data_IF_358481223832
#
_entry.id   IF_358481223832
#
_cell.length_a   1.000
_cell.length_b   1.000
_cell.length_c   1.000
_cell.angle_alpha   90.00
_cell.angle_beta   90.00
_cell.angle_gamma   90.00
#
_symmetry.space_group_name_H-M   'P 1'
#
loop_
_entity.id
_entity.type
_entity.pdbx_description
1 polymer ?
#
# COMPACT_ATOMS: atom_id res chain seq x y z
N UNK A 1 68.09 -17.48 -94.42
CA UNK A 1 66.54 -17.76 -94.77
C UNK A 1 65.85 -18.46 -93.07
N UNK A 2 66.60 -18.51 -92.68
CA UNK A 2 65.45 -19.81 -91.66
C UNK A 2 65.46 -18.95 -90.27
N UNK A 3 64.89 -17.69 -90.01
CA UNK A 3 64.15 -17.11 -88.99
C UNK A 3 62.83 -16.99 -88.63
N UNK A 4 62.62 -17.01 -89.87
CA UNK A 4 60.71 -16.48 -90.56
C UNK A 4 59.80 -17.82 -89.96
N UNK A 5 60.32 -18.95 -90.38
CA UNK A 5 59.60 -20.19 -90.12
C UNK A 5 59.53 -20.77 -88.56
N UNK A 6 60.63 -20.15 -87.53
CA UNK A 6 60.11 -20.56 -86.45
C UNK A 6 59.86 -19.84 -85.63
N UNK A 7 59.13 -18.62 -85.99
CA UNK A 7 57.70 -17.49 -85.50
C UNK A 7 56.94 -18.25 -85.53
N UNK A 8 56.52 -18.83 -86.66
CA UNK A 8 55.03 -18.65 -87.65
C UNK A 8 54.54 -20.04 -86.42
N UNK A 9 55.41 -21.49 -86.24
CA UNK A 9 55.11 -22.14 -85.04
C UNK A 9 54.70 -22.09 -83.73
N UNK A 10 55.09 -21.02 -83.15
CA UNK A 10 54.80 -20.58 -81.50
C UNK A 10 53.40 -20.10 -81.51
N UNK A 11 53.17 -19.51 -82.87
CA UNK A 11 51.82 -18.19 -82.76
C UNK A 11 50.58 -19.43 -82.81
N UNK A 12 50.66 -20.52 -83.69
CA UNK A 12 49.83 -21.57 -83.56
C UNK A 12 49.65 -22.40 -82.66
N UNK A 13 51.04 -22.70 -81.83
CA UNK A 13 50.54 -23.61 -80.19
C UNK A 13 48.99 -23.04 -79.46
N UNK A 14 49.89 -21.14 -79.31
CA UNK A 14 49.37 -20.60 -78.39
C UNK A 14 47.98 -20.25 -78.80
N UNK A 15 47.76 -19.93 -80.33
CA UNK A 15 45.93 -20.57 -80.52
C UNK A 15 45.29 -21.77 -80.35
N UNK A 16 45.95 -22.47 -80.37
CA UNK A 16 45.37 -23.87 -80.35
C UNK A 16 44.99 -24.46 -78.85
N UNK A 17 45.80 -23.61 -77.93
CA UNK A 17 45.84 -24.02 -76.18
C UNK A 17 44.11 -22.69 -75.83
N UNK A 18 44.45 -21.59 -76.50
CA UNK A 18 42.97 -20.79 -76.28
C UNK A 18 41.63 -21.65 -76.96
N UNK A 19 41.74 -22.36 -77.31
CA UNK A 19 40.76 -23.33 -77.93
C UNK A 19 40.27 -24.42 -76.85
N UNK A 20 41.13 -24.62 -75.96
CA UNK A 20 40.56 -25.96 -75.17
C UNK A 20 40.33 -25.17 -73.67
N UNK A 21 40.17 -23.97 -73.30
CA UNK A 21 39.79 -23.03 -72.34
C UNK A 21 38.53 -22.32 -72.76
N UNK A 22 37.76 -22.64 -73.97
CA UNK A 22 36.79 -22.04 -74.34
C UNK A 22 35.53 -23.04 -74.31
N UNK A 23 35.18 -24.01 -73.80
CA UNK A 23 34.12 -24.35 -73.04
C UNK A 23 33.50 -23.96 -72.20
N UNK A 24 31.88 -23.40 -72.22
CA UNK A 24 31.74 -22.50 -71.56
C UNK A 24 31.00 -23.16 -70.70
N UNK A 25 31.14 -22.63 -69.06
CA UNK A 25 30.51 -23.35 -68.13
C UNK A 25 29.81 -23.96 -68.33
N UNK A 26 29.35 -25.20 -67.19
CA UNK A 26 28.28 -25.78 -67.43
C UNK A 26 26.82 -24.71 -67.20
N UNK A 27 25.38 -25.29 -67.45
CA UNK A 27 24.61 -24.06 -66.80
C UNK A 27 24.18 -24.42 -65.31
N UNK A 28 24.09 -23.48 -65.17
CA UNK A 28 23.80 -22.97 -63.08
C UNK A 28 22.37 -23.93 -63.04
N UNK A 29 22.84 -24.79 -62.17
CA UNK A 29 21.40 -25.40 -61.26
C UNK A 29 20.72 -24.25 -61.11
N UNK A 30 18.98 -24.72 -61.56
CA UNK A 30 17.98 -24.18 -60.64
C UNK A 30 17.78 -23.34 -59.41
N UNK A 31 18.20 -24.48 -58.97
CA UNK A 31 17.67 -25.59 -57.53
C UNK A 31 19.17 -24.45 -56.30
N UNK A 32 20.36 -24.23 -57.05
CA UNK A 32 21.34 -23.17 -56.96
C UNK A 32 21.09 -21.99 -56.73
N UNK A 33 20.40 -21.13 -57.91
CA UNK A 33 19.77 -19.76 -57.78
C UNK A 33 18.90 -19.44 -56.99
N UNK A 34 17.72 -20.74 -56.88
CA UNK A 34 16.74 -20.84 -55.59
C UNK A 34 17.14 -20.50 -54.54
N UNK A 35 18.28 -21.39 -54.24
CA UNK A 35 18.58 -21.64 -52.63
C UNK A 35 19.60 -20.10 -52.56
N UNK A 36 20.41 -19.50 -53.48
CA UNK A 36 20.71 -17.70 -53.62
C UNK A 36 19.38 -17.12 -53.18
N UNK A 37 18.12 -17.11 -54.12
CA UNK A 37 17.32 -16.54 -53.53
C UNK A 37 16.60 -16.33 -52.12
N UNK A 38 16.65 -17.64 -51.58
CA UNK A 38 16.15 -18.02 -50.64
C UNK A 38 17.35 -17.43 -49.08
N UNK A 39 18.48 -17.61 -49.13
CA UNK A 39 19.10 -16.93 -48.29
C UNK A 39 19.46 -15.20 -48.25
N UNK A 40 19.52 -14.84 -49.77
CA UNK A 40 18.97 -13.31 -49.62
C UNK A 40 18.48 -12.67 -49.94
N UNK A 41 17.06 -13.40 -49.12
CA UNK A 41 15.89 -12.85 -48.49
C UNK A 41 15.52 -12.42 -47.13
N UNK A 42 14.98 -11.37 -46.91
CA UNK A 42 14.59 -10.80 -45.61
C UNK A 42 14.57 -11.98 -44.45
N UNK A 43 13.60 -12.45 -44.45
CA UNK A 43 13.43 -13.98 -43.67
C UNK A 43 14.89 -14.75 -43.22
N UNK A 44 15.60 -15.00 -44.14
CA UNK A 44 16.99 -15.25 -43.37
C UNK A 44 17.88 -14.29 -42.19
N UNK A 45 17.55 -12.91 -43.01
CA UNK A 45 17.94 -12.35 -41.87
C UNK A 45 17.55 -11.97 -40.87
N UNK A 46 16.07 -12.48 -40.42
CA UNK A 46 15.18 -12.12 -39.96
C UNK A 46 15.38 -13.55 -38.75
N UNK A 47 15.55 -14.46 -39.13
CA UNK A 47 15.45 -15.95 -38.59
C UNK A 47 17.38 -15.80 -38.23
N UNK A 48 18.15 -15.25 -38.59
CA UNK A 48 19.79 -15.82 -38.20
C UNK A 48 19.79 -15.77 -36.96
N UNK A 49 19.35 -14.64 -35.99
CA UNK A 49 19.24 -14.19 -34.26
C UNK A 49 18.96 -15.46 -34.00
N UNK A 50 17.95 -16.26 -34.35
CA UNK A 50 17.20 -17.25 -33.50
C UNK A 50 17.78 -18.40 -33.56
N UNK A 51 17.92 -19.14 -35.08
CA UNK A 51 18.50 -20.05 -35.25
C UNK A 51 20.16 -20.18 -36.00
N UNK A 52 20.99 -19.19 -35.74
CA UNK A 52 22.16 -18.70 -36.14
C UNK A 52 22.89 -20.68 -36.74
N UNK A 53 23.03 -21.17 -36.37
CA UNK A 53 23.80 -22.93 -36.56
C UNK A 53 23.19 -23.14 -37.66
N UNK A 54 21.69 -23.45 -37.80
CA UNK A 54 21.07 -23.69 -38.83
C UNK A 54 21.30 -22.85 -40.24
N UNK A 55 21.18 -21.95 -40.29
CA UNK A 55 21.72 -20.44 -40.92
C UNK A 55 23.03 -20.60 -41.77
N UNK A 56 24.11 -21.14 -40.68
CA UNK A 56 25.16 -21.37 -40.74
C UNK A 56 25.38 -23.02 -41.64
N UNK A 57 24.66 -23.31 -41.59
CA UNK A 57 25.00 -25.40 -42.03
C UNK A 57 24.17 -24.55 -43.46
N UNK A 58 23.13 -24.37 -43.41
CA UNK A 58 22.47 -23.79 -45.17
C UNK A 58 24.26 -23.26 -45.47
N UNK A 59 24.65 -22.10 -44.94
CA UNK A 59 25.53 -21.27 -45.97
C UNK A 59 26.75 -22.02 -46.24
N UNK A 60 26.74 -22.82 -45.56
CA UNK A 60 28.40 -23.87 -45.94
C UNK A 60 27.73 -24.81 -46.68
N UNK A 61 26.81 -25.62 -46.79
CA UNK A 61 26.46 -26.31 -48.47
C UNK A 61 26.04 -25.74 -49.40
N UNK A 62 25.75 -24.20 -49.11
CA UNK A 62 25.42 -23.44 -50.19
C UNK A 62 26.90 -23.45 -50.77
N UNK A 63 28.45 -23.14 -49.94
CA UNK A 63 29.32 -23.19 -50.39
C UNK A 63 30.09 -24.37 -51.08
N UNK A 64 29.58 -25.55 -50.95
CA UNK A 64 29.85 -26.63 -51.03
C UNK A 64 28.92 -26.94 -52.90
N UNK A 65 27.68 -26.69 -52.80
CA UNK A 65 27.17 -26.89 -53.66
C UNK A 65 27.54 -25.96 -54.90
N UNK A 66 28.14 -24.66 -54.77
CA UNK A 66 28.60 -24.01 -55.74
C UNK A 66 30.62 -24.86 -56.59
N UNK A 67 30.71 -25.00 -55.28
CA UNK A 67 32.38 -25.56 -55.60
C UNK A 67 31.90 -26.77 -56.47
N UNK A 68 31.03 -28.09 -56.50
CA UNK A 68 30.92 -28.93 -56.66
C UNK A 68 30.82 -28.47 -58.55
N UNK A 69 29.26 -27.25 -58.76
CA UNK A 69 29.29 -26.67 -59.76
C UNK A 69 30.35 -25.73 -60.94
N UNK A 70 31.04 -25.47 -60.11
CA UNK A 70 32.46 -25.19 -60.57
C UNK A 70 33.52 -26.47 -61.12
N UNK A 71 33.30 -27.30 -60.41
CA UNK A 71 33.79 -28.74 -60.86
C UNK A 71 33.40 -29.57 -61.73
N UNK A 72 32.13 -29.21 -62.49
CA UNK A 72 31.20 -29.71 -63.10
C UNK A 72 30.28 -30.60 -62.99
N UNK A 73 30.43 -31.19 -61.40
CA UNK A 73 29.23 -32.45 -61.07
C UNK A 73 27.80 -31.60 -60.52
N UNK A 74 26.95 -31.45 -61.76
CA UNK A 74 25.58 -30.92 -61.68
C UNK A 74 24.56 -31.66 -61.11
N UNK A 75 25.06 -32.69 -60.90
CA UNK A 75 24.17 -33.54 -59.68
C UNK A 75 24.45 -33.17 -58.39
N UNK A 76 25.16 -33.57 -58.14
CA UNK A 76 26.41 -33.35 -56.22
C UNK A 76 25.59 -31.55 -56.39
N UNK A 77 25.74 -31.23 -57.08
CA UNK A 77 25.23 -29.30 -56.96
C UNK A 77 23.94 -29.30 -56.36
N UNK A 78 23.10 -30.34 -57.36
CA UNK A 78 21.49 -29.76 -57.32
C UNK A 78 20.86 -30.79 -55.91
N UNK A 79 21.55 -31.68 -55.96
CA UNK A 79 21.27 -32.48 -54.46
C UNK A 79 22.10 -31.93 -52.98
N UNK A 80 23.65 -30.66 -53.24
CA UNK A 80 23.45 -30.06 -52.49
C UNK A 80 22.53 -28.74 -51.77
N UNK A 81 22.41 -28.31 -53.05
CA UNK A 81 21.42 -27.23 -53.22
C UNK A 81 20.18 -27.49 -52.90
N UNK A 82 19.25 -28.36 -53.08
CA UNK A 82 18.51 -29.18 -52.47
C UNK A 82 18.49 -29.46 -50.38
N UNK A 83 19.43 -29.84 -50.23
CA UNK A 83 20.20 -30.05 -49.13
C UNK A 83 19.90 -28.54 -48.43
N UNK A 84 20.89 -27.84 -48.86
CA UNK A 84 20.70 -26.56 -47.97
C UNK A 84 18.83 -25.96 -48.21
N UNK A 85 18.75 -25.63 -49.20
CA UNK A 85 16.97 -25.31 -49.03
C UNK A 85 16.29 -25.83 -47.56
N UNK A 86 16.87 -27.13 -47.55
CA UNK A 86 15.76 -27.44 -46.35
C UNK A 86 16.24 -26.75 -45.22
N UNK A 87 17.75 -26.94 -44.84
CA UNK A 87 18.38 -26.56 -43.71
C UNK A 87 17.84 -25.36 -43.59
N UNK A 88 17.38 -24.54 -44.74
CA UNK A 88 16.99 -22.71 -44.63
C UNK A 88 15.80 -23.04 -43.76
N UNK A 89 14.48 -23.98 -44.51
CA UNK A 89 13.44 -24.06 -44.04
C UNK A 89 13.28 -24.47 -42.30
N UNK A 90 14.22 -25.10 -42.49
CA UNK A 90 14.56 -25.65 -40.58
C UNK A 90 14.62 -24.53 -39.71
N UNK A 91 15.91 -23.72 -40.37
CA UNK A 91 15.84 -22.92 -39.46
C UNK A 91 14.74 -21.62 -39.35
N UNK A 92 13.93 -21.92 -40.39
CA UNK A 92 12.86 -20.64 -40.57
C UNK A 92 12.05 -21.35 -39.27
N UNK A 93 11.47 -22.68 -39.67
CA UNK A 93 10.96 -23.79 -38.58
C UNK A 93 11.13 -23.71 -37.22
N UNK A 94 12.27 -23.36 -36.88
CA UNK A 94 12.53 -23.47 -35.23
C UNK A 94 12.60 -21.62 -34.89
N UNK A 95 12.84 -21.03 -35.68
CA UNK A 95 12.69 -19.37 -35.44
C UNK A 95 11.22 -19.31 -35.02
N UNK A 96 10.45 -20.35 -35.77
CA UNK A 96 8.95 -20.00 -35.62
C UNK A 96 8.70 -20.59 -34.25
N UNK A 97 9.24 -21.33 -33.95
CA UNK A 97 9.04 -21.87 -33.17
C UNK A 97 8.95 -21.59 -31.64
N UNK A 98 10.85 -20.91 -31.95
CA UNK A 98 10.89 -20.04 -30.94
C UNK A 98 9.70 -18.83 -30.13
N UNK A 99 9.66 -18.12 -31.17
CA UNK A 99 8.68 -17.16 -31.48
C UNK A 99 7.37 -17.40 -30.64
N UNK A 100 6.91 -18.83 -31.13
CA UNK A 100 5.56 -19.31 -30.32
C UNK A 100 5.49 -19.40 -28.72
N UNK A 101 7.01 -20.00 -28.69
CA UNK A 101 7.25 -20.37 -27.25
C UNK A 101 7.37 -19.00 -26.18
N UNK A 102 7.86 -18.10 -27.04
CA UNK A 102 8.06 -16.26 -26.28
C UNK A 102 6.49 -16.26 -26.31
N UNK A 103 5.65 -15.92 -27.26
CA UNK A 103 4.38 -15.34 -26.77
C UNK A 103 3.40 -16.42 -25.87
N UNK A 104 3.52 -17.69 -26.04
CA UNK A 104 3.54 -18.28 -24.69
C UNK A 104 3.57 -18.38 -23.58
N UNK A 105 4.69 -18.00 -23.36
CA UNK A 105 5.74 -17.39 -22.06
C UNK A 105 5.01 -16.12 -21.73
N UNK A 106 4.95 -15.16 -22.71
CA UNK A 106 4.12 -13.63 -22.32
C UNK A 106 2.46 -13.92 -22.18
N UNK A 107 1.77 -14.47 -22.60
CA UNK A 107 0.40 -14.83 -22.62
C UNK A 107 0.38 -15.57 -21.26
N UNK A 108 1.07 -16.40 -20.53
CA UNK A 108 1.41 -16.93 -19.09
C UNK A 108 1.66 -16.36 -18.40
N UNK A 109 2.42 -15.54 -18.16
CA UNK A 109 2.67 -14.28 -17.41
C UNK A 109 1.87 -13.16 -17.33
N UNK A 110 1.05 -13.11 -18.39
CA UNK A 110 -0.28 -11.89 -18.51
C UNK A 110 -1.14 -12.56 -17.48
N UNK A 111 -2.04 -14.08 -17.94
CA UNK A 111 -2.70 -14.72 -16.90
C UNK A 111 -2.44 -14.60 -15.82
N UNK A 112 -0.75 -14.82 -15.32
CA UNK A 112 -0.69 -15.29 -13.79
C UNK A 112 -0.95 -13.43 -13.29
N UNK A 113 -0.34 -12.60 -13.86
CA UNK A 113 -0.90 -11.23 -13.49
C UNK A 113 -2.10 -10.82 -12.91
N UNK A 114 -2.86 -11.39 -14.20
CA UNK A 114 -4.29 -10.85 -14.38
C UNK A 114 -4.90 -11.49 -12.96
N UNK A 115 -4.36 -13.16 -12.37
CA UNK A 115 -5.16 -13.44 -11.33
C UNK A 115 -4.47 -12.83 -10.42
N UNK A 116 -3.40 -12.68 -9.90
CA UNK A 116 -3.11 -11.86 -8.92
C UNK A 116 -3.73 -10.76 -8.82
N UNK A 117 -4.20 -10.11 -9.77
CA UNK A 117 -5.04 -8.61 -9.49
C UNK A 117 -6.45 -9.35 -9.21
N UNK A 118 -6.98 -9.68 -9.91
CA UNK A 118 -8.06 -10.64 -9.73
C UNK A 118 -7.95 -10.78 -8.09
N UNK A 119 -7.18 -11.97 -7.61
CA UNK A 119 -7.34 -12.28 -6.19
C UNK A 119 -7.40 -10.76 -5.21
N UNK A 120 -6.56 -9.85 -5.39
CA UNK A 120 -6.93 -8.49 -5.06
C UNK A 120 -7.52 -7.90 -4.38
N UNK A 121 -8.29 -7.75 -6.07
CA UNK A 121 -9.96 -7.18 -5.82
C UNK A 121 -10.92 -8.11 -5.12
N UNK A 122 -10.58 -9.36 -5.10
CA UNK A 122 -11.86 -10.36 -4.17
C UNK A 122 -11.35 -10.37 -2.69
N UNK A 123 -9.76 -10.04 -2.18
CA UNK A 123 -9.41 -10.04 -1.17
C UNK A 123 -10.44 -8.26 -0.31
N UNK A 124 -10.33 -7.46 -1.26
CA UNK A 124 -10.70 -6.26 -1.14
C UNK A 124 -12.27 -6.06 -0.72
N UNK A 125 -13.09 -6.58 -1.50
CA UNK A 125 -14.44 -7.03 -1.67
C UNK A 125 -14.88 -7.62 -0.41
N UNK A 126 -14.03 -8.58 -0.29
CA UNK A 126 -14.54 -9.39 1.37
C UNK A 126 -14.28 -8.56 2.52
N UNK A 127 -13.21 -7.68 2.70
CA UNK A 127 -12.95 -6.83 3.34
C UNK A 127 -14.20 -5.72 3.66
N UNK A 128 -14.26 -5.48 2.53
CA UNK A 128 -15.76 -4.45 2.08
C UNK A 128 -17.20 -5.05 3.11
N UNK A 129 -17.33 -5.86 2.28
CA UNK A 129 -18.69 -6.96 2.65
C UNK A 129 -18.76 -7.18 3.84
N UNK A 130 -17.63 -7.70 4.86
CA UNK A 130 -17.46 -7.26 6.49
C UNK A 130 -17.84 -5.96 6.98
N UNK A 131 -17.02 -5.25 6.34
CA UNK A 131 -17.14 -3.94 6.71
C UNK A 131 -18.65 -3.07 6.57
N UNK A 132 -19.40 -3.87 5.60
CA UNK A 132 -20.64 -3.30 5.52
C UNK A 132 -21.78 -3.92 6.12
N UNK A 133 -20.93 -4.99 7.03
CA UNK A 133 -22.19 -6.21 7.65
C UNK A 133 -21.65 -5.81 9.11
N UNK A 134 -20.75 -5.15 9.63
CA UNK A 134 -20.64 -4.68 10.58
C UNK A 134 -21.24 -3.03 10.64
N UNK A 135 -21.47 -2.19 9.59
CA UNK A 135 -22.19 -1.21 9.41
C UNK A 135 -23.68 -1.04 9.93
N UNK A 136 -24.22 -2.47 9.31
CA UNK A 136 -25.76 -2.46 9.09
C UNK A 136 -25.66 -3.34 10.31
N UNK A 137 -24.62 -4.32 11.30
CA UNK A 137 -25.18 -4.34 12.48
C UNK A 137 -24.99 -3.39 13.49
N UNK A 138 -24.24 -2.43 13.64
CA UNK A 138 -23.98 -1.02 14.21
C UNK A 138 -25.34 0.02 14.22
N UNK A 139 -26.30 -0.18 13.17
CA UNK A 139 -27.30 0.44 12.66
C UNK A 139 -27.94 0.14 13.60
N UNK A 140 -28.47 -1.28 13.16
CA UNK A 140 -29.62 -2.38 13.82
C UNK A 140 -29.58 -2.16 15.45
N UNK A 141 -28.04 -1.87 16.09
CA UNK A 141 -27.93 -1.51 17.91
C UNK A 141 -28.73 -0.59 17.78
N UNK A 142 -28.06 0.86 17.16
CA UNK A 142 -28.79 2.15 17.53
C UNK A 142 -29.87 2.46 17.50
N UNK A 143 -30.63 1.21 16.19
CA UNK A 143 -32.51 1.32 15.98
C UNK A 143 -32.99 0.48 17.81
N UNK A 144 -32.35 0.07 18.14
CA UNK A 144 -32.68 -0.98 19.48
C UNK A 144 -32.35 0.36 20.44
N UNK A 145 -31.18 0.37 20.51
CA UNK A 145 -31.37 1.16 21.61
C UNK A 145 -31.90 2.81 21.81
N UNK A 146 -31.90 3.45 20.32
CA UNK A 146 -33.32 4.64 20.42
C UNK A 146 -34.60 4.48 20.56
N UNK A 147 -35.23 2.47 20.27
CA UNK A 147 -36.38 2.46 20.93
C UNK A 147 -36.08 2.23 22.69
N UNK A 148 -35.37 1.81 22.93
CA UNK A 148 -35.14 1.39 24.45
C UNK A 148 -35.06 2.41 25.00
N UNK A 149 -34.58 3.81 24.75
CA UNK A 149 -34.34 4.91 25.32
C UNK A 149 -36.30 5.80 24.94
N UNK A 150 -36.75 5.82 23.92
CA UNK A 150 -38.09 6.06 23.54
C UNK A 150 -39.30 5.38 24.49
N UNK A 151 -39.18 4.11 25.16
CA UNK A 151 -39.54 3.59 25.92
C UNK A 151 -39.19 3.53 27.14
N UNK A 152 -38.08 3.60 27.79
CA UNK A 152 -38.17 4.56 29.05
C UNK A 152 -38.18 5.98 29.28
N UNK A 153 -38.43 7.02 28.50
CA UNK A 153 -39.19 7.93 28.32
C UNK A 153 -40.70 8.12 28.06
N UNK A 154 -41.03 7.28 28.18
CA UNK A 154 -43.15 7.52 27.98
C UNK A 154 -42.93 6.60 29.28
N UNK A 155 -42.28 5.42 29.99
CA UNK A 155 -42.27 5.06 31.27
C UNK A 155 -41.95 6.29 32.46
N UNK A 156 -40.97 6.99 31.96
CA UNK A 156 -40.76 8.01 32.88
C UNK A 156 -41.74 9.35 33.28
N UNK A 157 -42.34 9.39 31.88
CA UNK A 157 -43.47 10.63 31.81
C UNK A 157 -44.79 9.52 32.68
N UNK A 158 -45.38 8.69 32.30
CA UNK A 158 -46.07 7.84 33.13
C UNK A 158 -45.80 7.94 34.55
N UNK A 159 -44.47 7.81 35.39
CA UNK A 159 -44.31 8.01 36.84
C UNK A 159 -44.61 9.41 37.02
N UNK A 160 -44.15 10.42 36.34
CA UNK A 160 -44.05 11.89 36.26
C UNK A 160 -45.57 12.18 36.48
N UNK A 161 -46.20 11.90 35.75
CA UNK A 161 -48.30 11.78 36.00
C UNK A 161 -48.19 11.52 37.36
N UNK A 162 -47.78 10.49 38.01
CA UNK A 162 -48.54 9.95 39.37
C UNK A 162 -47.66 10.78 40.32
N UNK A 163 -46.84 11.40 40.31
CA UNK A 163 -45.70 12.45 41.51
C UNK A 163 -47.18 13.05 41.60
N UNK A 164 -46.93 13.82 43.02
CA UNK A 164 -46.85 14.78 43.46
C UNK A 164 -47.00 16.30 43.03
N UNK A 165 -47.66 17.24 43.21
CA UNK A 165 -47.20 18.56 42.47
C UNK A 165 -45.65 19.18 42.80
N UNK A 166 -45.35 19.19 43.98
CA UNK A 166 -44.46 19.46 44.69
C UNK A 166 -43.10 18.58 43.97
N UNK A 167 -43.33 17.21 44.17
CA UNK A 167 -42.49 15.94 43.59
C UNK A 167 -42.19 16.44 42.43
N UNK A 168 -43.22 16.52 41.47
CA UNK A 168 -43.32 17.08 40.08
C UNK A 168 -42.46 18.02 39.29
N UNK A 169 -42.55 19.13 40.31
CA UNK A 169 -41.95 20.63 40.21
C UNK A 169 -40.12 20.19 40.04
N UNK A 170 -39.80 19.32 41.21
CA UNK A 170 -38.50 19.47 41.63
C UNK A 170 -37.84 18.33 40.72
N UNK A 171 -38.52 17.33 40.15
CA UNK A 171 -38.44 16.17 38.86
C UNK A 171 -38.28 17.14 37.71
N UNK A 172 -38.77 18.08 37.24
CA UNK A 172 -38.95 19.28 36.13
C UNK A 172 -37.66 19.68 36.24
N UNK A 173 -37.56 20.30 37.43
CA UNK A 173 -36.45 20.94 37.61
C UNK A 173 -34.41 19.91 37.58
N UNK A 174 -34.85 19.01 37.77
CA UNK A 174 -33.67 18.38 37.68
C UNK A 174 -33.54 17.59 36.25
N UNK A 175 -34.96 17.37 35.38
CA UNK A 175 -34.72 17.17 33.81
C UNK A 175 -34.16 17.71 32.82
N UNK A 176 -34.46 19.41 33.23
CA UNK A 176 -34.31 20.62 32.62
C UNK A 176 -32.97 20.57 32.60
N UNK A 177 -32.23 20.51 33.64
CA UNK A 177 -30.74 20.43 34.21
C UNK A 177 -29.83 19.31 33.53
N UNK A 178 -30.27 18.16 32.91
CA UNK A 178 -29.88 16.94 32.34
C UNK A 178 -30.12 17.67 31.07
N UNK A 179 -31.50 17.87 30.39
CA UNK A 179 -31.41 17.95 29.03
C UNK A 179 -30.45 19.23 28.51
N UNK A 180 -29.83 20.02 28.93
CA UNK A 180 -29.04 21.40 29.23
C UNK A 180 -27.73 20.68 29.44
N UNK A 181 -27.50 19.78 30.18
CA UNK A 181 -26.28 19.17 29.77
C UNK A 181 -26.13 18.36 28.96
N UNK A 182 -26.52 17.35 28.40
CA UNK A 182 -26.90 16.63 27.01
C UNK A 182 -26.55 17.61 25.65
N UNK A 183 -27.66 18.55 25.45
CA UNK A 183 -27.26 19.44 24.40
C UNK A 183 -26.42 20.16 24.38
N UNK A 184 -25.69 20.64 25.33
CA UNK A 184 -23.97 21.23 25.49
C UNK A 184 -23.09 20.22 25.16
N UNK A 185 -22.96 18.43 25.51
CA UNK A 185 -22.33 17.93 25.03
C UNK A 185 -22.20 17.68 23.51
N UNK A 186 -23.43 17.65 22.63
CA UNK A 186 -24.35 17.13 20.95
C UNK A 186 -23.73 18.58 20.48
N UNK A 187 -23.20 19.78 21.62
CA UNK A 187 -22.68 21.09 20.72
C UNK A 187 -21.11 20.69 20.54
N UNK A 188 -20.43 20.20 21.51
CA UNK A 188 -19.28 19.71 21.80
C UNK A 188 -18.68 18.71 20.40
N UNK A 189 -19.56 17.88 20.62
CA UNK A 189 -19.37 16.87 19.81
C UNK A 189 -19.49 17.27 18.20
N UNK A 190 -20.42 18.55 18.09
CA UNK A 190 -20.87 19.01 16.78
C UNK A 190 -19.58 19.80 15.98
N UNK A 191 -18.81 20.32 17.28
CA UNK A 191 -17.83 21.16 17.09
C UNK A 191 -16.43 20.78 16.87
N UNK A 192 -16.70 19.55 17.41
CA UNK A 192 -15.17 18.59 17.20
C UNK A 192 -15.30 18.33 15.39
N UNK A 193 -16.47 17.99 15.13
CA UNK A 193 -16.60 17.68 13.81
C UNK A 193 -16.18 18.83 12.84
N UNK A 194 -16.57 19.41 12.80
CA UNK A 194 -16.13 20.63 12.01
C UNK A 194 -15.13 20.90 12.54
N UNK A 195 -14.06 20.96 13.52
CA UNK A 195 -12.47 21.18 13.53
C UNK A 195 -11.65 19.76 12.86
N UNK A 196 -12.50 18.99 12.73
CA UNK A 196 -12.12 17.48 11.82
C UNK A 196 -12.33 17.59 10.55
N UNK A 197 -12.82 18.83 10.22
CA UNK A 197 -13.71 19.13 8.65
C UNK A 197 -14.18 17.68 8.21
N UNK A 198 -15.45 17.20 9.22
CA UNK A 198 -15.63 16.17 8.40
C UNK A 198 -17.31 16.91 8.25
N UNK A 199 -17.67 18.07 8.83
CA UNK A 199 -18.68 18.80 9.02
C UNK A 199 -18.45 19.47 6.94
N UNK A 200 -17.69 19.64 6.58
CA UNK A 200 -17.55 20.00 5.46
C UNK A 200 -17.73 19.15 4.07
N UNK A 201 -17.34 18.04 5.01
CA UNK A 201 -17.98 16.50 3.93
C UNK A 201 -19.36 16.10 4.23
N UNK A 202 -19.43 16.57 5.14
CA UNK A 202 -21.59 16.07 4.76
C UNK A 202 -22.27 17.43 5.30
N UNK A 203 -22.15 18.54 4.58
CA UNK A 203 -22.86 20.02 5.19
C UNK A 203 -24.14 19.48 5.71
N UNK A 204 -25.23 18.67 5.09
CA UNK A 204 -26.81 18.50 5.32
C UNK A 204 -26.52 18.17 6.87
N UNK A 205 -26.24 16.72 7.52
CA UNK A 205 -25.65 16.27 8.64
C UNK A 205 -25.64 17.33 9.61
N UNK A 206 -24.65 18.33 9.49
CA UNK A 206 -23.94 19.01 10.29
C UNK A 206 -25.15 20.36 10.74
N UNK A 207 -25.96 20.42 9.59
CA UNK A 207 -27.01 21.52 9.43
C UNK A 207 -28.15 20.74 10.38
N UNK A 208 -28.42 19.76 10.45
CA UNK A 208 -29.62 19.30 11.05
C UNK A 208 -29.19 18.77 12.36
N UNK A 209 -27.63 18.25 12.82
CA UNK A 209 -27.29 18.85 13.62
C UNK A 209 -27.48 19.73 14.50
N UNK A 210 -27.00 20.68 13.82
CA UNK A 210 -26.83 21.86 14.52
C UNK A 210 -28.19 22.43 14.81
N UNK A 211 -29.53 22.25 14.19
CA UNK A 211 -30.85 23.16 14.40
C UNK A 211 -31.13 22.30 15.08
N UNK A 212 -30.94 20.38 15.29
CA UNK A 212 -31.31 20.26 16.52
C UNK A 212 -31.12 20.02 18.07
N UNK A 213 -29.95 20.64 17.80
CA UNK A 213 -29.05 20.82 19.30
C UNK A 213 -29.61 22.59 19.93
N UNK A 214 -29.95 23.37 18.81
CA UNK A 214 -30.76 24.99 19.24
C UNK A 214 -31.90 24.25 19.68
N UNK A 215 -32.77 23.77 18.49
CA UNK A 215 -34.03 23.37 19.38
C UNK A 215 -33.84 22.59 20.49
N UNK A 216 -33.15 22.19 20.94
CA UNK A 216 -32.97 21.29 22.22
C UNK A 216 -32.77 22.36 23.70
N UNK A 217 -31.81 22.75 23.13
CA UNK A 217 -31.57 24.07 24.24
C UNK A 217 -32.54 25.10 23.98
N UNK A 218 -33.49 25.48 23.62
CA UNK A 218 -34.93 26.36 23.15
C UNK A 218 -35.20 25.62 24.33
N UNK A 219 -35.92 24.50 23.75
CA UNK A 219 -36.85 23.48 24.26
C UNK A 219 -36.79 23.20 25.88
N UNK A 220 -35.40 23.01 25.76
CA UNK A 220 -35.26 23.22 27.50
C UNK A 220 -35.02 24.35 28.63
N UNK A 221 -35.35 25.10 27.87
CA UNK A 221 -35.88 26.48 28.67
C UNK A 221 -37.01 27.35 28.60
N UNK A 222 -37.78 26.94 27.89
CA UNK A 222 -39.18 27.60 27.22
C UNK A 222 -40.31 26.59 27.70
N UNK A 223 -40.26 25.17 27.69
CA UNK A 223 -41.75 24.22 27.66
C UNK A 223 -41.83 23.03 28.31
N UNK A 224 -43.09 22.85 28.49
CA UNK A 224 -42.86 21.26 29.59
C UNK A 224 -42.46 20.48 29.03
N UNK A 225 -41.62 19.58 29.89
CA UNK A 225 -40.70 18.61 29.31
C UNK A 225 -41.13 17.20 28.81
N UNK A 226 -42.67 16.94 28.35
CA UNK A 226 -43.22 15.98 27.74
C UNK A 226 -43.21 16.38 26.28
N UNK A 227 -43.03 17.04 25.62
CA UNK A 227 -43.00 17.88 24.10
C UNK A 227 -41.33 17.72 23.36
N UNK A 228 -40.18 17.39 24.43
CA UNK A 228 -38.92 18.23 23.71
C UNK A 228 -37.56 16.95 24.29
N UNK A 229 -37.82 16.27 24.96
CA UNK A 229 -37.04 14.90 25.54
C UNK A 229 -36.55 14.46 24.19
N UNK A 230 -37.70 14.11 23.32
CA UNK A 230 -37.42 13.27 21.33
C UNK A 230 -36.51 14.32 20.76
N UNK A 231 -36.69 15.52 21.19
CA UNK A 231 -36.01 16.74 20.64
C UNK A 231 -34.41 16.85 20.85
N UNK A 232 -34.46 16.51 22.32
CA UNK A 232 -32.77 16.18 22.65
C UNK A 232 -32.04 14.99 22.02
N UNK A 233 -32.73 14.22 22.55
CA UNK A 233 -32.38 13.13 22.33
C UNK A 233 -32.20 12.83 20.64
N UNK A 234 -33.11 13.51 19.88
CA UNK A 234 -32.39 13.43 18.27
C UNK A 234 -31.32 14.13 17.68
N UNK A 235 -30.79 15.60 18.58
CA UNK A 235 -29.75 16.31 18.55
C UNK A 235 -28.41 15.67 18.86
N UNK A 236 -28.41 14.97 20.13
CA UNK A 236 -27.38 13.87 20.06
C UNK A 236 -27.19 12.61 19.14
N UNK A 237 -28.41 12.06 18.92
CA UNK A 237 -27.98 10.99 17.93
C UNK A 237 -27.37 11.52 16.47
N UNK A 238 -28.02 12.64 16.51
CA UNK A 238 -27.59 13.56 14.67
C UNK A 238 -26.09 13.98 15.51
N UNK A 239 -25.55 14.41 16.24
CA UNK A 239 -24.12 14.36 16.70
C UNK A 239 -23.61 13.46 16.65
N UNK A 240 -24.08 12.54 17.12
CA UNK A 240 -23.31 11.04 17.36
C UNK A 240 -22.86 10.19 15.54
N UNK A 241 -24.12 10.22 14.82
CA UNK A 241 -23.99 10.01 13.68
C UNK A 241 -22.92 10.80 12.78
N UNK A 242 -22.64 12.12 12.77
CA UNK A 242 -21.65 12.68 12.32
C UNK A 242 -19.93 12.15 13.02
N UNK A 243 -20.31 12.34 14.42
CA UNK A 243 -19.22 12.12 15.35
C UNK A 243 -18.32 10.17 14.64
N UNK A 244 -19.47 9.13 14.25
CA UNK A 244 -19.26 7.56 13.68
C UNK A 244 -18.75 8.34 11.92
N UNK A 245 -19.83 9.34 10.87
CA UNK A 245 -18.85 9.44 10.01
C UNK A 245 -17.29 9.91 10.09
N UNK A 246 -17.05 10.73 11.25
CA UNK A 246 -15.54 10.81 11.46
C UNK A 246 -14.87 9.80 11.41
N UNK A 247 -15.41 8.40 12.31
CA UNK A 247 -14.76 7.37 12.51
C UNK A 247 -14.68 6.32 10.98
N UNK A 248 -15.34 6.70 10.35
CA UNK A 248 -15.53 6.19 8.67
C UNK A 248 -14.66 6.77 8.05
N UNK A 249 -14.03 8.20 7.80
CA UNK A 249 -13.78 8.70 6.94
C UNK A 249 -12.45 8.18 6.47
N UNK A 250 -12.10 7.05 6.21
CA UNK A 250 -10.97 6.49 5.99
C UNK A 250 -11.06 6.43 4.18
N UNK A 251 -12.15 6.89 3.95
CA UNK A 251 -12.29 7.15 2.29
C UNK A 251 -12.11 8.30 1.45
N UNK A 252 -11.98 9.32 2.32
CA UNK A 252 -11.63 10.73 1.40
C UNK A 252 -10.49 11.27 1.83
N UNK A 253 -9.76 10.65 1.50
CA UNK A 253 -7.83 11.12 1.30
C UNK A 253 -7.11 10.04 1.51
N UNK A 254 -7.25 8.89 2.32
CA UNK A 254 -6.09 7.68 2.77
C UNK A 254 -5.56 8.17 4.21
N UNK A 255 -4.84 7.29 4.60
CA UNK A 255 -3.94 7.60 6.04
C UNK A 255 -3.35 9.22 6.27
N UNK A 256 -2.77 9.66 5.20
CA UNK A 256 -1.82 10.30 4.89
C UNK A 256 -3.03 11.85 5.16
N UNK A 257 -4.16 11.84 4.41
CA UNK A 257 -5.02 13.13 4.79
C UNK A 257 -5.33 12.93 6.17
N UNK A 258 -5.63 12.00 6.48
CA UNK A 258 -5.85 12.17 7.79
C UNK A 258 -4.96 12.30 9.10
N UNK A 259 -3.48 11.75 8.75
CA UNK A 259 -2.59 12.07 9.91
C UNK A 259 -2.37 13.75 9.23
N UNK A 260 -2.19 14.07 8.40
CA UNK A 260 -2.29 16.09 8.18
C UNK A 260 -2.81 16.48 8.92
N UNK A 261 -4.72 16.06 8.90
CA UNK A 261 -5.54 16.46 9.39
C UNK A 261 -5.66 16.86 11.46
N UNK A 262 -5.24 15.89 11.51
CA UNK A 262 -5.14 15.42 12.91
C UNK A 262 -3.64 16.02 13.58
N UNK A 263 -2.60 16.11 12.77
CA UNK A 263 -1.50 16.94 13.14
C UNK A 263 -1.43 18.55 12.80
N UNK A 264 -2.72 19.02 12.44
CA UNK A 264 -3.19 20.87 12.08
C UNK A 264 -4.43 20.79 13.16
N UNK A 265 -4.74 19.87 13.57
CA UNK A 265 -5.74 19.86 14.54
C UNK A 265 -4.77 20.01 16.48
N UNK A 266 -3.76 19.07 16.05
CA UNK A 266 -2.74 19.20 17.60
C UNK A 266 -2.33 20.36 17.48
N UNK A 267 -1.72 21.25 16.35
CA UNK A 267 -1.01 22.24 16.34
C UNK A 267 -2.23 23.04 16.80
N UNK A 268 -3.28 23.40 16.51
CA UNK A 268 -3.91 24.35 16.92
C UNK A 268 -4.92 23.92 17.93
N UNK A 269 -4.46 22.84 18.62
CA UNK A 269 -5.08 22.31 20.35
C UNK A 269 -4.11 23.05 20.98
N UNK A 270 -2.60 23.00 20.76
CA UNK A 270 -1.36 23.01 21.44
C UNK A 270 -1.45 24.84 21.58
N UNK A 271 -1.87 25.43 20.79
CA UNK A 271 -1.87 26.87 20.76
C UNK A 271 -3.11 27.92 21.68
N UNK A 272 -3.57 26.97 22.83
CA UNK A 272 -4.70 27.16 22.94
C UNK A 272 -4.89 26.90 24.52
N UNK A 273 -4.13 25.69 24.71
CA UNK A 273 -4.32 25.03 27.11
C UNK A 273 -3.06 24.43 27.20
N UNK A 274 -2.49 24.67 28.58
CA UNK A 274 -1.52 24.21 29.07
C UNK A 274 -2.02 22.98 30.58
N UNK A 275 -2.24 21.74 30.07
CA UNK A 275 -1.63 20.73 31.05
C UNK A 275 -1.55 19.51 30.58
N UNK A 276 -0.34 18.31 31.04
CA UNK A 276 0.38 17.31 30.09
C UNK A 276 -0.55 16.37 29.63
N UNK A 277 0.18 15.64 28.35
CA UNK A 277 -0.29 14.57 27.90
C UNK A 277 0.84 13.25 28.03
N UNK A 278 -0.12 12.02 28.31
CA UNK A 278 0.91 10.87 27.65
C UNK A 278 0.84 10.40 26.42
N UNK A 279 1.76 10.42 26.13
CA UNK A 279 2.19 9.80 24.45
C UNK A 279 2.64 8.23 24.77
N UNK A 280 1.73 7.24 24.27
CA UNK A 280 2.35 5.86 24.47
C UNK A 280 2.40 5.94 22.47
N UNK A 281 3.79 5.05 22.40
CA UNK A 281 4.10 4.76 20.64
C UNK A 281 4.16 3.07 20.84
N UNK A 282 3.60 2.58 20.00
CA UNK A 282 3.18 1.05 19.26
C UNK A 282 3.86 1.22 18.18
N UNK A 283 4.47 0.46 17.93
CA UNK A 283 5.02 -0.40 16.30
C UNK A 283 3.69 -0.39 15.47
N UNK A 284 2.45 0.21 15.97
CA UNK A 284 1.32 0.04 14.97
C UNK A 284 0.85 1.09 15.13
N UNK A 285 1.12 2.54 16.01
CA UNK A 285 0.07 3.67 15.78
C UNK A 285 0.87 4.82 17.37
N UNK A 286 -0.08 6.08 17.48
CA UNK A 286 0.58 6.62 18.75
C UNK A 286 -1.19 6.69 19.79
N UNK A 287 -0.74 6.13 21.27
CA UNK A 287 -2.16 6.51 21.83
C UNK A 287 -1.57 7.75 22.67
N UNK A 288 -3.00 8.35 22.07
CA UNK A 288 -2.74 9.53 23.06
C UNK A 288 -3.74 9.88 24.31
N UNK A 289 -3.32 9.63 25.26
CA UNK A 289 -4.10 9.74 26.63
C UNK A 289 -4.43 11.30 26.84
N UNK A 290 -5.35 11.80 26.92
CA UNK A 290 -5.71 12.92 27.71
C UNK A 290 -6.64 13.02 28.92
N UNK A 291 -5.90 13.50 30.15
CA UNK A 291 -6.21 13.47 31.09
C UNK A 291 -6.42 12.06 32.03
N UNK A 292 -6.26 12.55 33.62
CA UNK A 292 -6.13 11.15 34.23
C UNK A 292 -7.90 10.09 34.69
N UNK A 293 -8.46 10.80 33.58
CA UNK A 293 -9.94 10.68 33.79
C UNK A 293 -10.67 9.84 32.01
N UNK A 294 -9.76 9.15 31.46
CA UNK A 294 -10.05 8.16 30.28
C UNK A 294 -10.22 8.66 28.94
N UNK A 295 -10.30 9.46 28.57
CA UNK A 295 -10.44 9.90 26.99
C UNK A 295 -9.12 9.40 26.33
N UNK A 296 -8.90 7.91 25.60
CA UNK A 296 -8.20 7.08 24.78
C UNK A 296 -8.27 7.56 23.45
N UNK A 297 -7.24 8.28 22.84
CA UNK A 297 -7.35 8.31 21.27
C UNK A 297 -6.43 7.69 20.71
N UNK A 298 -7.26 6.31 20.11
CA UNK A 298 -6.41 5.42 19.08
C UNK A 298 -6.13 5.42 17.92
N UNK A 299 -4.89 5.96 17.44
CA UNK A 299 -4.80 5.97 15.74
C UNK A 299 -3.65 4.95 15.57
N UNK A 300 -4.03 3.91 14.33
CA UNK A 300 -3.47 2.91 13.97
C UNK A 300 -2.87 3.30 12.52
N UNK A 301 -1.60 3.14 11.84
CA UNK A 301 -1.11 3.31 10.58
C UNK A 301 0.09 2.03 10.13
N UNK A 302 0.18 2.59 8.75
CA UNK A 302 1.03 0.94 8.83
C UNK A 302 2.64 1.43 8.66
N UNK A 303 2.72 2.44 8.69
CA UNK A 303 4.44 2.89 8.18
C UNK A 303 4.74 4.26 9.47
N UNK A 304 4.70 3.70 10.54
CA UNK A 304 4.69 5.07 11.39
C UNK A 304 5.94 5.41 12.25
N UNK A 305 6.62 4.55 12.63
CA UNK A 305 7.33 4.67 13.70
C UNK A 305 8.52 5.17 13.54
N UNK A 306 8.80 5.50 12.39
CA UNK A 306 9.80 6.33 11.58
C UNK A 306 9.67 7.97 12.05
N UNK A 307 8.51 7.75 11.73
CA UNK A 307 8.20 9.51 11.23
C UNK A 307 7.71 10.02 12.83
N UNK A 308 6.92 9.14 13.97
CA UNK A 308 6.72 9.48 15.10
C UNK A 308 8.23 9.49 16.23
N UNK A 309 8.87 8.46 15.74
CA UNK A 309 10.48 8.93 15.98
C UNK A 309 11.47 10.40 15.92
N UNK A 310 11.51 10.58 14.53
CA UNK A 310 11.56 11.91 13.88
C UNK A 310 11.25 12.76 14.90
N UNK A 311 9.63 12.97 14.87
CA UNK A 311 8.95 14.09 15.68
C UNK A 311 9.28 14.07 16.89
N UNK A 312 9.53 12.80 17.30
CA UNK A 312 9.59 12.69 18.97
C UNK A 312 11.34 13.51 19.50
N UNK A 313 12.06 12.84 18.45
CA UNK A 313 13.00 13.19 18.16
C UNK A 313 13.67 14.79 17.92
N UNK A 314 12.91 15.62 17.21
CA UNK A 314 12.61 17.06 16.98
C UNK A 314 12.15 17.72 18.48
N UNK A 315 11.85 17.41 19.21
CA UNK A 315 11.13 17.98 20.16
C UNK A 315 12.00 17.89 21.50
N UNK A 316 12.28 17.16 21.32
CA UNK A 316 13.62 16.08 22.44
C UNK A 316 14.95 17.35 22.36
N UNK A 317 15.52 17.10 20.85
CA UNK A 317 16.46 18.26 21.04
C UNK A 317 16.33 19.91 20.85
N UNK A 318 15.25 20.22 21.02
CA UNK A 318 14.77 21.89 20.90
C UNK A 318 14.94 22.06 22.54
N UNK A 319 14.68 21.07 23.47
CA UNK A 319 14.27 21.09 24.90
C UNK A 319 15.74 20.40 25.61
N UNK A 320 16.94 21.29 25.91
CA UNK A 320 18.28 20.91 26.10
C UNK A 320 17.97 20.05 27.73
N UNK A 321 16.92 20.54 28.59
CA UNK A 321 16.83 20.31 30.06
C UNK A 321 16.04 18.86 30.08
N UNK A 322 15.61 18.39 29.25
CA UNK A 322 15.02 17.12 28.95
C UNK A 322 16.13 15.59 28.82
N UNK A 323 15.59 14.89 29.70
CA UNK A 323 15.79 13.48 30.00
C UNK A 323 14.82 12.63 29.40
N UNK A 324 15.61 11.58 28.40
CA UNK A 324 14.48 10.46 27.94
C UNK A 324 14.65 9.62 28.33
N UNK A 325 13.70 8.49 29.06
CA UNK A 325 13.47 7.29 28.93
C UNK A 325 13.01 6.59 28.32
N UNK A 326 14.08 5.43 26.90
CA UNK A 326 13.11 4.61 26.11
C UNK A 326 12.82 3.20 27.38
N UNK A 327 11.76 2.85 26.89
CA UNK A 327 11.27 1.78 27.71
C UNK A 327 10.41 0.86 27.22
N UNK A 328 11.16 -0.10 27.01
CA UNK A 328 10.54 -1.39 25.82
C UNK A 328 10.41 -2.41 26.88
N UNK A 329 8.36 -3.17 26.46
CA UNK A 329 7.96 -3.76 27.30
C UNK A 329 7.28 -4.96 26.21
N UNK A 330 7.35 -6.32 26.54
CA UNK A 330 6.96 -7.25 25.77
C UNK A 330 5.41 -7.36 26.40
N UNK A 331 4.44 -7.41 25.26
CA UNK A 331 2.85 -7.84 25.59
C UNK A 331 2.68 -8.95 25.46
N UNK A 332 3.52 -9.51 24.50
CA UNK A 332 3.20 -11.08 24.14
C UNK A 332 3.88 -12.42 25.09
N UNK A 333 2.80 -12.93 25.73
CA UNK A 333 2.91 -14.04 26.25
C UNK A 333 3.94 -15.23 26.57
N UNK A 334 3.93 -14.96 25.11
CA UNK A 334 5.29 -16.52 24.88
C UNK A 334 5.93 -16.08 24.44
N UNK A 335 6.58 -14.91 24.74
CA UNK A 335 8.30 -14.10 24.21
C UNK A 335 9.11 -14.96 24.83
N UNK A 336 9.60 -15.87 25.90
CA UNK A 336 10.09 -17.06 25.77
C UNK A 336 11.53 -16.44 26.84
N UNK A 337 12.39 -16.88 26.96
CA UNK A 337 13.53 -16.84 27.98
C UNK A 337 14.43 -15.67 27.02
N UNK A 338 14.24 -15.59 26.04
CA UNK A 338 15.23 -14.20 25.14
C UNK A 338 14.22 -13.15 25.47
N UNK A 339 13.25 -12.85 26.13
CA UNK A 339 11.97 -11.84 25.87
C UNK A 339 12.59 -10.46 26.51
N UNK A 340 14.07 -10.37 27.66
CA UNK A 340 14.71 -9.20 28.17
C UNK A 340 15.51 -8.91 27.49
N UNK A 341 16.26 -9.83 26.96
CA UNK A 341 17.59 -9.28 25.34
C UNK A 341 16.81 -8.78 24.61
N UNK A 342 15.82 -9.06 23.72
CA UNK A 342 14.74 -8.58 22.74
C UNK A 342 14.45 -7.17 22.97
N UNK A 343 13.74 -7.45 24.34
CA UNK A 343 13.83 -5.87 24.58
C UNK A 343 14.50 -4.57 24.74
N UNK A 344 15.14 -5.49 25.90
CA UNK A 344 16.58 -4.24 25.90
C UNK A 344 17.44 -3.98 24.47
N UNK A 345 17.47 -4.93 23.47
CA UNK A 345 18.10 -4.58 21.99
C UNK A 345 17.49 -3.32 21.79
N UNK A 346 15.89 -3.32 21.12
CA UNK A 346 14.85 -2.96 20.68
C UNK A 346 14.81 -1.43 21.66
N UNK A 347 14.72 -1.49 22.91
CA UNK A 347 15.13 -0.13 23.73
C UNK A 347 16.25 0.67 23.29
N UNK A 348 17.57 -0.31 22.96
CA UNK A 348 18.56 0.67 22.79
C UNK A 348 18.65 1.16 21.12
N UNK A 349 18.12 0.45 20.27
CA UNK A 349 18.04 0.57 18.71
C UNK A 349 16.90 2.27 18.64
N UNK A 350 15.79 2.15 19.41
CA UNK A 350 15.13 3.34 19.62
C UNK A 350 15.64 4.50 20.19
N UNK A 351 16.64 4.32 21.39
CA UNK A 351 17.27 5.52 21.46
C UNK A 351 18.32 5.57 20.95
N UNK A 352 18.65 4.54 20.46
CA UNK A 352 20.04 5.30 19.06
C UNK A 352 19.26 6.06 18.01
N UNK A 353 18.27 5.64 17.97
CA UNK A 353 17.63 6.47 16.31
C UNK A 353 17.34 8.25 17.04
N UNK A 354 16.75 8.23 18.09
CA UNK A 354 16.24 9.46 18.93
C UNK A 354 17.55 10.33 18.53
N UNK A 355 18.89 9.70 18.69
CA UNK A 355 19.85 10.54 19.28
C UNK A 355 21.30 10.25 18.55
N UNK A 356 21.38 9.92 17.27
CA UNK A 356 22.52 9.63 16.60
C UNK A 356 23.89 10.20 17.28
N UNK A 357 23.85 11.22 17.30
CA UNK A 357 25.00 11.83 18.14
C UNK A 357 24.95 12.58 19.26
N UNK A 358 26.65 12.30 19.95
CA UNK A 358 26.87 12.74 21.28
C UNK A 358 25.80 13.26 22.32
N UNK A 359 24.87 13.22 22.27
CA UNK A 359 23.43 13.28 23.52
C UNK A 359 23.24 12.15 24.39
N UNK A 360 23.98 11.09 24.32
CA UNK A 360 24.30 9.69 25.24
C UNK A 360 24.11 9.72 26.72
N UNK A 361 24.15 10.96 27.07
CA UNK A 361 24.28 11.10 28.19
C UNK A 361 22.56 11.43 28.77
N UNK A 362 21.64 12.33 28.10
CA UNK A 362 20.35 12.49 28.33
C UNK A 362 19.48 11.51 27.58
N UNK A 363 19.70 10.24 27.02
CA UNK A 363 18.78 9.02 26.58
C UNK A 363 19.28 8.37 27.61
N UNK A 364 18.40 7.46 28.36
CA UNK A 364 18.41 5.94 28.78
C UNK A 364 18.00 5.36 28.56
N UNK A 365 17.91 3.63 28.12
CA UNK A 365 17.02 2.87 27.83
C UNK A 365 16.71 1.87 28.70
N UNK A 366 15.58 1.22 29.00
CA UNK A 366 14.98 0.12 30.04
C UNK A 366 14.54 -1.42 28.97
N UNK A 367 15.43 -2.36 29.18
CA UNK A 367 14.43 -3.19 28.71
C UNK A 367 13.80 -3.57 30.03
N UNK A 368 12.57 -4.25 29.95
CA UNK A 368 11.22 -4.53 30.87
C UNK A 368 11.14 -5.54 30.50
N UNK A 369 11.58 -7.15 30.67
CA UNK A 369 10.90 -8.23 30.17
C UNK A 369 9.78 -8.74 31.21
N UNK A 370 9.32 -8.04 31.47
CA UNK A 370 7.81 -8.09 32.24
C UNK A 370 6.44 -7.90 31.65
N UNK A 371 6.06 -10.12 31.06
CA UNK A 371 4.85 -9.74 31.18
C UNK A 371 3.93 -9.49 31.75
N UNK A 372 3.39 -7.41 31.76
CA UNK A 372 1.72 -8.20 32.27
C UNK A 372 0.73 -8.09 31.34
N UNK A 373 0.36 -9.44 32.18
CA UNK A 373 -1.52 -9.68 31.30
C UNK A 373 -2.08 -8.64 31.22
N UNK A 374 -2.11 -7.23 30.17
CA UNK A 374 -2.36 -6.84 29.98
C UNK A 374 -3.95 -7.53 29.00
N UNK A 375 -5.28 -7.23 28.94
CA UNK A 375 -6.37 -8.19 27.94
C UNK A 375 -5.36 -7.20 27.12
N UNK A 376 -5.77 -7.69 25.96
CA UNK A 376 -5.75 -7.68 24.06
C UNK A 376 -6.70 -7.31 24.03
N UNK A 377 -6.35 -5.67 23.29
CA UNK A 377 -7.45 -4.62 22.82
C UNK A 377 -7.70 -5.80 21.48
N UNK A 378 -9.32 -5.58 21.46
CA UNK A 378 -9.92 -6.30 21.14
C UNK A 378 -10.13 -6.70 19.12
N UNK A 379 -9.48 -7.36 18.41
CA UNK A 379 -9.03 -8.12 17.46
C UNK A 379 -7.42 -7.82 17.24
N UNK A 380 -6.43 -8.32 17.81
CA UNK A 380 -5.55 -8.15 18.15
C UNK A 380 -4.89 -9.78 18.21
N UNK A 381 -3.98 -10.54 17.34
CA UNK A 381 -3.07 -11.41 18.04
C UNK A 381 -1.97 -10.96 19.24
N UNK A 382 -1.72 -11.60 20.35
CA UNK A 382 -0.64 -11.57 21.30
C UNK A 382 0.60 -12.03 20.69
N UNK A 383 1.55 -12.18 19.90
CA UNK A 383 2.04 -13.36 19.13
C UNK A 383 3.00 -12.29 18.99
N UNK A 384 4.30 -11.47 19.24
CA UNK A 384 5.36 -11.00 18.80
C UNK A 384 5.46 -9.77 19.50
N UNK A 385 3.95 -9.13 20.17
CA UNK A 385 3.65 -7.96 20.42
C UNK A 385 4.84 -7.05 21.97
N UNK A 386 5.29 -6.10 21.27
CA UNK A 386 6.18 -5.01 22.16
C UNK A 386 5.32 -3.76 21.53
N UNK A 387 5.63 -2.98 23.43
CA UNK A 387 4.82 -1.65 23.81
C UNK A 387 6.57 -0.74 23.85
N UNK A 388 6.34 -0.04 23.38
CA UNK A 388 7.44 1.31 23.38
C UNK A 388 6.85 2.60 24.23
N UNK A 389 7.60 2.67 25.44
CA UNK A 389 7.38 3.93 25.94
C UNK A 389 8.76 4.88 26.39
N UNK A 390 8.19 5.94 26.00
CA UNK A 390 9.12 7.11 25.70
C UNK A 390 8.73 8.01 27.33
N UNK A 391 10.01 8.08 28.16
CA UNK A 391 9.29 8.93 29.08
C UNK A 391 10.29 10.15 29.48
N UNK A 392 9.70 11.30 29.92
CA UNK A 392 10.95 12.91 29.52
C UNK A 392 10.62 13.43 30.94
N UNK A 393 11.52 13.39 31.71
CA UNK A 393 12.03 14.05 32.42
C UNK A 393 13.07 15.59 32.76
N UNK A 394 12.70 16.57 33.59
CA UNK A 394 13.68 17.75 33.12
C UNK A 394 14.63 17.09 34.16
N UNK A 395 15.86 16.97 33.61
CA UNK A 395 17.31 16.98 34.40
C UNK A 395 17.12 17.78 35.48
N UNK A 396 17.70 17.25 36.63
CA UNK A 396 17.38 17.89 38.12
C UNK A 396 18.91 18.62 38.01
N UNK A 397 18.43 20.24 38.28
CA UNK A 397 19.53 21.55 38.48
C UNK A 397 19.99 20.86 39.86
N UNK A 398 21.31 20.68 39.76
CA UNK A 398 21.91 20.31 41.40
C UNK A 398 21.25 21.94 41.97
N UNK A 399 21.11 21.48 43.46
CA UNK A 399 21.01 22.41 44.30
C UNK A 399 21.76 23.81 43.70
N UNK A 400 21.98 25.30 44.03
CA UNK A 400 22.82 26.13 43.85
C UNK A 400 23.42 26.43 45.34
N UNK A 401 24.93 26.52 44.95
CA UNK A 401 25.95 25.65 46.36
C UNK A 401 25.26 26.79 46.94
#
# INVERSE_FOLDING_TARGET
>A
MNRKRRLARTALLLAASAFLLACPPPPRPQQLDDLQLMLASGVVADVTPRAPDAVAAARATQAEAEAAWEDGDLELSSRLSLLAQVQVRLAVALARQDLARERREEAERTVADSEAAYAEIEARRQVLETRLSSLWAYRRIQEEVARERAQAVEEEALRAERLTDAERATWEKNWRAQARTDAAEARRTLEVARMLGVADAYPEAERMATEAVETALDAADVSPWRIERPLVDYAVAQADELRFRMLTMESDGGAEAMAERVRTLAETYRSGFDPPFHVAIDPRGILLTLDAKSAELQIAFPEPARTALRDLRTKWTEDPSLLCLVVARSIDPECGENCLSQTSDLARLAAAEISPDDASDRIRSLGLGLVKPEEPLDGLSQTGAVRLEFLFFPRATPPAP
#
